data_IF_717664679786
#
_entry.id   IF_717664679786
#
_cell.length_a   1.000
_cell.length_b   1.000
_cell.length_c   1.000
_cell.angle_alpha   90.00
_cell.angle_beta   90.00
_cell.angle_gamma   90.00
#
_symmetry.space_group_name_H-M   'P 1'
#
loop_
_entity.id
_entity.type
_entity.pdbx_description
1 polymer ?
#
# COMPACT_ATOMS: atom_id res chain seq x y z
N UNK A 1 -35.30 -24.13 -64.01
CA UNK A 1 -35.73 -23.51 -64.97
C UNK A 1 -34.64 -22.15 -64.78
N UNK A 2 -34.44 -21.96 -65.67
CA UNK A 2 -33.64 -20.69 -66.30
C UNK A 2 -33.43 -19.37 -65.75
N UNK A 3 -32.60 -18.83 -66.08
CA UNK A 3 -31.46 -18.68 -66.86
C UNK A 3 -31.29 -16.78 -66.99
N UNK A 4 -29.87 -16.24 -66.62
CA UNK A 4 -29.54 -15.90 -67.99
C UNK A 4 -30.38 -14.30 -67.47
N UNK A 5 -28.99 -13.05 -68.15
CA UNK A 5 -27.80 -12.89 -68.38
C UNK A 5 -27.57 -11.52 -67.77
N UNK A 6 -26.29 -11.03 -67.76
CA UNK A 6 -25.46 -10.30 -68.84
C UNK A 6 -26.01 -8.78 -69.24
N UNK A 7 -24.60 -8.11 -69.12
CA UNK A 7 -24.22 -6.86 -69.79
C UNK A 7 -24.67 -5.07 -69.23
N UNK A 8 -23.47 -4.83 -68.98
CA UNK A 8 -22.19 -4.04 -69.18
C UNK A 8 -22.41 -2.75 -70.31
N UNK A 9 -22.21 -1.71 -69.44
CA UNK A 9 -21.52 -0.91 -70.74
C UNK A 9 -20.90 0.66 -69.88
N UNK A 10 -19.91 0.92 -70.26
CA UNK A 10 -18.79 1.69 -69.14
C UNK A 10 -18.89 3.24 -70.49
N UNK A 11 -18.93 4.14 -69.95
CA UNK A 11 -18.36 5.06 -70.38
C UNK A 11 -18.02 6.79 -69.99
N UNK A 12 -16.95 6.76 -69.86
CA UNK A 12 -15.76 7.91 -69.04
C UNK A 12 -16.93 9.00 -69.36
N UNK A 13 -16.41 10.18 -68.55
CA UNK A 13 -16.43 11.19 -68.89
C UNK A 13 -15.25 12.18 -67.64
N UNK A 14 -14.69 12.77 -68.11
CA UNK A 14 -13.74 13.91 -66.86
C UNK A 14 -14.49 15.09 -66.85
N UNK A 15 -14.22 15.26 -65.31
CA UNK A 15 -14.31 16.57 -65.07
C UNK A 15 -14.07 17.31 -63.30
N UNK A 16 -13.13 17.57 -63.30
CA UNK A 16 -12.66 18.43 -62.11
C UNK A 16 -13.22 18.34 -60.45
N UNK A 17 -12.07 18.27 -59.93
CA UNK A 17 -11.26 18.98 -58.37
C UNK A 17 -12.34 19.03 -57.76
N UNK A 18 -12.02 18.51 -56.25
CA UNK A 18 -12.26 18.85 -55.16
C UNK A 18 -11.09 17.83 -54.08
N UNK A 19 -10.34 17.93 -53.70
CA UNK A 19 -9.89 16.92 -52.46
C UNK A 19 -10.04 16.69 -51.42
N UNK A 20 -10.79 16.36 -51.13
CA UNK A 20 -11.49 15.92 -49.53
C UNK A 20 -10.72 15.37 -49.12
N UNK A 21 -9.80 15.13 -48.29
CA UNK A 21 -9.05 14.26 -47.65
C UNK A 21 -10.31 13.57 -46.16
N UNK A 22 -10.61 11.85 -46.39
CA UNK A 22 -11.16 11.25 -45.93
C UNK A 22 -9.72 10.70 -45.10
N UNK A 23 -9.83 10.76 -43.40
CA UNK A 23 -8.99 10.12 -42.92
C UNK A 23 -8.99 8.90 -42.48
N UNK A 24 -8.52 8.18 -43.48
CA UNK A 24 -7.83 6.19 -43.58
C UNK A 24 -7.96 5.97 -42.21
N UNK A 25 -9.33 5.08 -42.17
CA UNK A 25 -9.82 3.94 -41.21
C UNK A 25 -8.61 3.35 -40.17
N UNK A 26 -8.39 4.04 -39.18
CA UNK A 26 -7.79 3.03 -38.34
C UNK A 26 -7.98 1.83 -38.01
N UNK A 27 -6.61 0.90 -38.72
CA UNK A 27 -7.33 -0.60 -38.59
C UNK A 27 -6.87 -0.74 -36.91
N UNK A 28 -8.02 -1.12 -36.51
CA UNK A 28 -8.51 -1.88 -35.47
C UNK A 28 -6.77 -2.58 -34.59
N UNK A 29 -6.57 -2.81 -33.74
CA UNK A 29 -4.91 -2.74 -33.62
C UNK A 29 -4.93 -4.52 -32.93
N UNK A 30 -4.00 -5.03 -33.95
CA UNK A 30 -4.49 -6.78 -33.51
C UNK A 30 -4.44 -7.25 -31.74
N UNK A 31 -5.36 -7.73 -31.27
CA UNK A 31 -5.35 -8.37 -30.04
C UNK A 31 -4.13 -9.06 -29.67
N UNK A 32 -3.45 -8.49 -28.64
CA UNK A 32 -2.17 -9.52 -28.44
C UNK A 32 -2.88 -11.01 -28.05
N UNK A 33 -2.48 -12.29 -28.80
CA UNK A 33 -2.44 -13.33 -28.07
C UNK A 33 -3.23 -13.40 -26.70
N UNK A 34 -4.08 -14.12 -26.24
CA UNK A 34 -4.12 -14.25 -24.55
C UNK A 34 -3.19 -15.29 -24.09
N UNK A 35 -2.12 -15.06 -23.20
CA UNK A 35 -1.50 -15.84 -22.34
C UNK A 35 -1.69 -17.36 -22.39
N UNK A 36 -1.25 -18.36 -22.92
CA UNK A 36 -1.76 -19.68 -22.32
C UNK A 36 -1.62 -19.84 -20.92
N UNK A 37 -2.87 -20.72 -20.58
CA UNK A 37 -3.05 -20.89 -18.86
C UNK A 37 -2.12 -21.47 -18.83
N UNK A 38 -1.49 -21.31 -17.21
CA UNK A 38 -0.82 -22.03 -16.90
C UNK A 38 -0.59 -23.63 -16.34
N UNK A 39 0.01 -24.55 -16.33
CA UNK A 39 -0.18 -25.74 -16.30
C UNK A 39 0.81 -26.48 -15.38
N UNK A 40 0.49 -27.44 -14.91
CA UNK A 40 1.65 -27.83 -13.45
C UNK A 40 1.32 -27.72 -12.25
N UNK A 41 1.85 -28.09 -11.29
CA UNK A 41 2.15 -28.05 -9.93
C UNK A 41 2.13 -26.71 -9.37
N UNK A 42 1.05 -26.04 -8.38
CA UNK A 42 1.02 -24.68 -8.24
C UNK A 42 2.01 -24.57 -7.25
N UNK A 43 1.97 -22.74 -7.38
CA UNK A 43 3.34 -22.08 -6.71
C UNK A 43 2.39 -21.90 -5.80
N UNK A 44 2.57 -22.64 -4.44
CA UNK A 44 1.84 -21.93 -3.20
C UNK A 44 2.64 -20.60 -2.40
N UNK A 45 1.61 -20.12 -2.58
CA UNK A 45 1.76 -19.29 -1.58
C UNK A 45 0.68 -18.64 -0.47
N UNK A 46 1.61 -18.09 0.38
CA UNK A 46 0.13 -17.90 1.91
C UNK A 46 0.32 -16.35 2.34
N UNK A 47 -0.94 -16.15 2.76
CA UNK A 47 -1.30 -14.48 3.09
C UNK A 47 -2.05 -14.37 4.42
N UNK A 48 -1.58 -14.11 5.45
CA UNK A 48 -2.21 -13.81 6.61
C UNK A 48 -2.87 -12.78 7.10
N UNK A 49 -3.90 -12.84 7.48
CA UNK A 49 -4.25 -11.88 8.00
C UNK A 49 -5.64 -12.05 8.69
N UNK A 50 -6.59 -10.59 9.37
CA UNK A 50 -7.48 -11.18 10.21
C UNK A 50 -8.60 -10.84 9.54
N UNK A 51 -9.89 -12.03 9.88
CA UNK A 51 -11.14 -11.97 8.92
C UNK A 51 -12.01 -11.94 9.80
N UNK A 52 -11.98 -12.86 11.04
CA UNK A 52 -12.99 -13.62 11.70
C UNK A 52 -12.70 -13.02 13.44
N UNK A 53 -12.84 -11.85 13.52
CA UNK A 53 -12.20 -11.27 15.06
C UNK A 53 -13.29 -10.81 15.75
N UNK A 54 -13.44 -10.64 16.79
CA UNK A 54 -13.37 -9.23 18.08
C UNK A 54 -12.91 -7.98 18.04
N UNK A 55 -11.93 -7.67 16.86
CA UNK A 55 -11.25 -6.54 16.96
C UNK A 55 -10.97 -6.12 15.13
N UNK A 56 -10.26 -5.24 14.67
CA UNK A 56 -9.93 -4.88 13.36
C UNK A 56 -9.87 -6.42 12.71
N UNK A 57 -10.69 -6.34 11.17
CA UNK A 57 -10.58 -7.18 10.24
C UNK A 57 -10.13 -6.68 9.23
N UNK A 58 -9.25 -6.67 8.46
CA UNK A 58 -8.72 -6.60 6.77
C UNK A 58 -9.14 -7.63 5.64
N UNK A 59 -10.52 -7.72 5.30
CA UNK A 59 -10.80 -8.40 4.11
C UNK A 59 -10.36 -8.00 3.09
N UNK A 60 -9.88 -7.11 2.55
CA UNK A 60 -9.57 -6.34 1.53
C UNK A 60 -7.78 -7.34 1.05
N UNK A 61 -7.35 -7.41 2.20
CA UNK A 61 -5.85 -7.85 1.93
C UNK A 61 -6.09 -9.25 1.51
N UNK A 62 -7.16 -10.31 2.07
CA UNK A 62 -7.64 -11.74 1.72
C UNK A 62 -8.22 -11.37 0.35
N UNK A 63 -8.43 -10.29 -0.27
CA UNK A 63 -9.58 -10.49 -1.58
C UNK A 63 -8.36 -10.37 -2.32
N UNK A 64 -7.81 -9.33 -2.11
CA UNK A 64 -6.53 -8.36 -3.02
C UNK A 64 -5.37 -9.66 -3.52
N UNK A 65 -5.24 -10.49 -2.79
CA UNK A 65 -4.18 -11.67 -2.30
C UNK A 65 -5.13 -12.24 -3.40
N UNK A 66 -5.96 -13.15 -3.58
CA UNK A 66 -6.54 -13.90 -4.43
C UNK A 66 -6.56 -13.05 -5.85
N UNK A 67 -7.03 -11.93 -6.33
CA UNK A 67 -7.23 -10.96 -7.16
C UNK A 67 -5.42 -10.98 -8.21
N UNK A 68 -4.16 -10.98 -7.28
CA UNK A 68 -3.25 -10.57 -7.75
C UNK A 68 -2.90 -11.91 -8.35
N UNK A 69 -3.20 -13.15 -7.55
CA UNK A 69 -2.90 -14.77 -8.01
C UNK A 69 -4.13 -14.89 -9.48
N UNK A 70 -4.75 -14.37 -9.22
CA UNK A 70 -5.67 -14.29 -10.77
C UNK A 70 -4.71 -13.31 -11.47
N UNK A 71 -4.77 -12.18 -11.70
CA UNK A 71 -4.12 -11.45 -12.19
C UNK A 71 -2.65 -12.05 -13.04
N UNK A 72 -1.74 -12.81 -12.20
CA UNK A 72 -0.52 -13.54 -12.30
C UNK A 72 -0.83 -14.49 -13.04
N UNK A 73 -2.12 -15.77 -12.94
CA UNK A 73 -2.32 -16.48 -13.63
C UNK A 73 -2.97 -15.99 -15.20
N UNK A 74 -3.97 -15.26 -15.31
CA UNK A 74 -3.95 -14.83 -16.61
C UNK A 74 -2.88 -14.34 -17.60
N UNK A 75 -1.74 -13.80 -16.75
CA UNK A 75 -0.07 -13.83 -17.42
C UNK A 75 0.26 -14.87 -17.88
N UNK A 76 -0.59 -16.18 -17.44
CA UNK A 76 0.51 -17.02 -17.59
C UNK A 76 0.96 -17.91 -17.10
N UNK A 77 0.86 -17.19 -15.01
CA UNK A 77 1.63 -17.41 -14.04
C UNK A 77 3.37 -17.37 -14.22
N UNK A 78 3.71 -18.42 -13.30
CA UNK A 78 5.32 -17.57 -13.11
C UNK A 78 5.98 -19.17 -13.42
N UNK A 79 6.54 -18.86 -14.95
CA UNK A 79 7.33 -19.54 -15.42
C UNK A 79 6.46 -20.88 -16.21
N UNK A 80 5.51 -20.49 -16.30
CA UNK A 80 4.15 -21.45 -16.90
C UNK A 80 3.51 -22.40 -15.81
N UNK A 81 3.53 -22.21 -14.63
CA UNK A 81 2.97 -22.50 -13.03
C UNK A 81 1.91 -21.46 -12.36
N UNK A 82 1.04 -22.20 -12.15
CA UNK A 82 -0.05 -21.14 -11.39
C UNK A 82 0.27 -20.75 -10.06
N UNK A 83 0.05 -19.91 -9.88
CA UNK A 83 0.00 -19.33 -8.63
C UNK A 83 -1.32 -19.50 -7.22
N UNK A 84 -1.17 -20.56 -6.28
CA UNK A 84 -2.16 -20.53 -5.80
C UNK A 84 -2.22 -19.65 -4.54
N UNK A 85 -3.42 -19.60 -3.76
CA UNK A 85 -2.92 -18.37 -2.42
C UNK A 85 -3.79 -19.22 -1.57
N UNK A 86 -3.03 -18.98 0.05
CA UNK A 86 -3.47 -20.28 1.52
C UNK A 86 -3.95 -18.90 1.56
N UNK A 87 -4.75 -18.15 2.16
CA UNK A 87 -5.10 -17.06 3.11
C UNK A 87 -5.44 -17.86 4.59
N UNK A 88 -5.08 -17.50 5.34
CA UNK A 88 -4.36 -18.02 6.95
C UNK A 88 -5.37 -16.64 7.53
N UNK A 89 -6.68 -16.97 8.48
CA UNK A 89 -7.10 -16.18 9.11
C UNK A 89 -6.57 -16.82 10.58
N UNK A 90 -5.99 -15.09 11.40
CA UNK A 90 -5.62 -15.36 12.61
C UNK A 90 -6.39 -15.61 13.73
N UNK A 91 -7.67 -14.57 13.29
CA UNK A 91 -8.48 -14.48 14.48
C UNK A 91 -8.36 -13.54 15.25
N UNK A 92 -7.17 -12.95 15.16
CA UNK A 92 -6.74 -12.03 16.32
C UNK A 92 -6.35 -12.48 17.75
N UNK A 93 -5.84 -14.04 17.22
CA UNK A 93 -5.33 -14.59 17.94
C UNK A 93 -3.49 -15.10 17.84
N UNK A 94 -2.73 -14.42 18.94
CA UNK A 94 -1.20 -15.71 18.57
C UNK A 94 -1.63 -16.50 18.95
N UNK A 95 -1.86 -17.88 19.24
CA UNK A 95 -2.24 -18.87 18.90
C UNK A 95 -2.38 -19.28 17.79
N UNK A 96 -3.25 -18.57 16.92
CA UNK A 96 -3.48 -19.00 16.05
C UNK A 96 -2.50 -18.48 14.48
N UNK A 97 -2.15 -17.33 15.07
CA UNK A 97 -1.28 -16.90 14.30
C UNK A 97 0.22 -17.62 13.86
N UNK A 98 0.59 -18.39 14.96
CA UNK A 98 1.66 -19.08 15.84
C UNK A 98 1.21 -21.15 14.57
N UNK A 99 0.32 -20.97 14.46
CA UNK A 99 -0.87 -22.03 13.83
C UNK A 99 -0.40 -22.07 11.91
N UNK A 100 -0.99 -20.58 11.88
CA UNK A 100 -0.07 -20.01 10.51
C UNK A 100 0.86 -20.16 9.70
N UNK A 101 2.08 -20.22 10.81
CA UNK A 101 3.08 -20.35 10.49
C UNK A 101 3.47 -21.38 10.34
N UNK A 102 2.69 -22.68 11.54
CA UNK A 102 3.42 -24.26 10.79
C UNK A 102 2.75 -24.52 9.96
N UNK A 103 1.57 -24.09 9.62
CA UNK A 103 0.78 -24.62 8.05
C UNK A 103 1.44 -24.07 7.22
N UNK A 104 1.84 -22.79 6.96
CA UNK A 104 3.06 -22.36 5.67
C UNK A 104 4.12 -23.67 5.26
N UNK A 105 4.63 -24.14 6.63
CA UNK A 105 5.76 -24.99 6.58
C UNK A 105 5.00 -26.32 6.32
N UNK A 106 4.17 -26.85 6.31
CA UNK A 106 3.38 -28.47 6.56
C UNK A 106 3.06 -28.20 4.56
N UNK A 107 2.36 -26.70 4.51
CA UNK A 107 1.76 -26.72 2.89
C UNK A 107 3.12 -26.61 2.16
N UNK A 108 4.16 -26.54 2.44
CA UNK A 108 5.50 -25.86 1.59
C UNK A 108 5.30 -24.39 0.58
N UNK A 109 4.53 -23.26 1.39
CA UNK A 109 4.48 -22.46 0.66
C UNK A 109 5.93 -21.81 0.24
N UNK A 110 6.36 -21.05 -0.82
CA UNK A 110 7.19 -21.05 -1.10
C UNK A 110 7.19 -19.57 -0.51
N UNK A 111 6.64 -18.48 -0.01
CA UNK A 111 6.27 -17.31 1.15
C UNK A 111 5.14 -17.02 1.50
N UNK A 112 5.28 -16.56 2.93
CA UNK A 112 4.11 -15.71 3.14
C UNK A 112 3.97 -14.09 2.54
N UNK A 113 3.56 -13.79 1.50
CA UNK A 113 3.50 -12.33 0.97
C UNK A 113 1.97 -11.93 0.89
N UNK A 114 2.24 -10.52 1.24
CA UNK A 114 1.46 -9.69 0.90
C UNK A 114 0.79 -9.14 2.69
N UNK A 115 0.84 -9.77 4.03
CA UNK A 115 0.74 -10.13 5.16
C UNK A 115 0.23 -8.80 5.94
N UNK A 116 -0.30 -8.97 6.62
CA UNK A 116 -0.32 -7.88 7.64
C UNK A 116 -0.47 -8.34 9.25
N UNK A 117 -0.43 -8.82 10.57
CA UNK A 117 -1.05 -9.40 11.43
C UNK A 117 -0.50 -7.95 12.77
N UNK A 118 -0.60 -8.35 13.88
CA UNK A 118 -0.28 -7.78 15.26
C UNK A 118 0.34 -9.15 15.74
N UNK A 119 0.60 -9.85 14.91
CA UNK A 119 1.16 -11.22 15.87
C UNK A 119 2.48 -11.80 14.81
N UNK A 120 3.46 -10.82 14.34
CA UNK A 120 4.06 -11.40 13.27
C UNK A 120 5.40 -11.85 14.15
N UNK A 121 5.47 -11.83 15.31
CA UNK A 121 6.37 -12.63 16.25
C UNK A 121 6.33 -13.89 16.73
N UNK A 122 4.97 -14.51 16.31
CA UNK A 122 4.68 -15.66 16.52
C UNK A 122 4.74 -16.36 15.31
N UNK A 123 5.15 -15.99 13.95
CA UNK A 123 5.24 -16.01 12.79
C UNK A 123 6.33 -16.13 12.02
N UNK A 124 6.81 -15.01 12.15
CA UNK A 124 8.13 -14.79 11.16
C UNK A 124 9.20 -15.63 11.65
N UNK A 125 10.12 -16.25 13.02
CA UNK A 125 10.51 -16.89 13.03
C UNK A 125 10.57 -17.92 13.09
N UNK A 126 9.65 -18.56 12.72
CA UNK A 126 8.73 -20.03 12.84
C UNK A 126 9.08 -20.52 11.15
N UNK A 127 8.55 -19.24 10.31
CA UNK A 127 8.81 -19.74 9.16
C UNK A 127 10.26 -19.24 7.84
N UNK A 128 11.15 -18.59 9.09
CA UNK A 128 12.24 -18.61 8.57
C UNK A 128 13.25 -19.49 8.61
N UNK A 129 12.76 -20.12 10.04
CA UNK A 129 14.05 -21.89 10.28
C UNK A 129 13.48 -22.77 8.68
N UNK A 130 12.45 -22.35 7.81
CA UNK A 130 12.22 -23.43 6.53
C UNK A 130 12.55 -22.53 5.20
N UNK A 131 13.14 -21.38 5.58
CA UNK A 131 14.14 -20.35 4.20
C UNK A 131 12.61 -19.77 3.85
N UNK A 132 11.52 -19.60 4.01
CA UNK A 132 9.93 -19.29 3.87
C UNK A 132 10.33 -17.61 4.56
N UNK A 133 10.03 -17.15 3.52
CA UNK A 133 10.03 -15.25 3.60
C UNK A 133 8.95 -14.72 3.81
N UNK A 134 9.01 -13.67 4.72
CA UNK A 134 7.63 -13.11 5.55
C UNK A 134 7.81 -11.15 4.24
N UNK A 135 6.82 -11.42 3.14
CA UNK A 135 7.43 -10.61 1.99
C UNK A 135 6.48 -9.89 1.90
N UNK A 136 7.15 -8.59 1.56
CA UNK A 136 5.66 -7.05 1.17
C UNK A 136 4.90 -6.88 2.76
N UNK A 137 5.07 -7.11 3.54
CA UNK A 137 4.04 -6.17 4.67
C UNK A 137 3.68 -5.12 4.51
N UNK A 138 2.67 -4.94 4.50
CA UNK A 138 2.52 -3.68 4.04
C UNK A 138 2.90 -2.44 5.26
N UNK A 139 2.43 -2.99 5.85
CA UNK A 139 2.73 -2.22 7.21
C UNK A 139 3.74 -3.12 8.80
N UNK A 140 4.67 -3.30 8.56
CA UNK A 140 5.87 -3.75 9.40
C UNK A 140 5.73 -3.10 10.54
N UNK A 141 5.10 -3.23 12.04
CA UNK A 141 5.07 -3.19 13.38
C UNK A 141 5.87 -4.00 14.43
N UNK A 142 5.90 -5.13 13.94
CA UNK A 142 7.27 -6.04 15.24
C UNK A 142 9.10 -5.95 14.73
N UNK A 143 9.03 -6.25 15.69
CA UNK A 143 10.63 -6.07 15.82
C UNK A 143 11.42 -7.11 14.74
N UNK A 144 10.48 -8.47 14.34
CA UNK A 144 10.53 -9.57 14.16
C UNK A 144 10.70 -9.06 12.15
N UNK A 145 9.85 -8.36 11.92
CA UNK A 145 9.41 -7.71 10.81
C UNK A 145 10.54 -7.08 10.12
N UNK A 146 11.43 -6.47 11.36
CA UNK A 146 11.92 -5.05 11.19
C UNK A 146 13.47 -5.26 11.08
N UNK A 147 13.65 -7.04 11.88
CA UNK A 147 14.89 -7.34 11.71
C UNK A 147 15.18 -8.83 11.31
N UNK A 148 14.50 -9.29 10.86
CA UNK A 148 14.56 -11.04 10.33
C UNK A 148 15.14 -10.78 8.90
N UNK A 149 16.47 -11.57 8.71
CA UNK A 149 16.81 -11.46 7.48
C UNK A 149 15.66 -12.16 6.05
N UNK A 150 14.76 -12.70 6.78
CA UNK A 150 14.16 -13.52 5.70
C UNK A 150 12.94 -12.47 5.54
N UNK A 151 12.85 -11.44 6.56
CA UNK A 151 11.74 -10.27 6.13
C UNK A 151 12.33 -8.88 5.33
N UNK A 152 11.13 -8.88 3.43
CA UNK A 152 11.13 -7.93 2.80
C UNK A 152 10.59 -7.08 2.86
N UNK A 153 10.26 -5.96 3.76
CA UNK A 153 9.29 -4.98 3.71
C UNK A 153 8.97 -4.09 2.64
N UNK A 154 8.10 -3.85 1.79
CA UNK A 154 7.58 -3.38 0.62
C UNK A 154 7.11 -2.20 1.29
N UNK A 155 6.46 -1.81 2.48
CA UNK A 155 6.15 -0.81 3.56
C UNK A 155 6.59 0.13 4.20
N UNK A 156 6.37 1.16 4.51
CA UNK A 156 7.47 2.47 5.11
C UNK A 156 7.21 2.67 6.52
N UNK A 157 6.41 1.34 7.32
CA UNK A 157 6.14 2.52 8.92
C UNK A 157 7.52 2.52 9.41
N UNK A 158 8.02 3.51 10.11
CA UNK A 158 6.65 4.64 10.77
C UNK A 158 7.23 5.76 10.09
N UNK A 159 8.11 5.76 8.70
CA UNK A 159 8.47 7.17 8.13
C UNK A 159 7.04 7.78 7.24
N UNK A 160 5.81 7.44 6.72
CA UNK A 160 4.61 8.32 6.68
C UNK A 160 4.25 9.14 8.12
N UNK A 161 4.91 8.87 9.00
CA UNK A 161 4.28 9.62 10.10
C UNK A 161 5.71 11.07 10.13
N UNK A 162 6.85 10.56 9.94
CA UNK A 162 8.17 11.21 9.89
C UNK A 162 7.51 12.42 8.42
N UNK A 163 6.84 12.02 7.39
CA UNK A 163 6.19 12.35 6.57
C UNK A 163 5.46 13.78 6.86
N UNK A 164 4.54 13.28 7.54
CA UNK A 164 3.70 14.57 8.36
C UNK A 164 3.98 15.52 8.90
N UNK A 165 4.93 15.41 9.62
CA UNK A 165 5.79 16.53 10.35
C UNK A 165 6.66 16.70 9.06
N UNK A 166 7.32 16.41 8.74
CA UNK A 166 7.80 17.23 7.31
C UNK A 166 7.22 18.27 6.52
N UNK A 167 5.81 17.62 6.12
CA UNK A 167 5.18 18.30 5.49
C UNK A 167 4.28 19.67 6.24
N UNK A 168 3.91 19.57 7.48
CA UNK A 168 3.48 20.53 8.11
C UNK A 168 4.31 21.36 8.67
N UNK A 169 5.66 20.90 8.35
CA UNK A 169 6.74 22.52 8.83
C UNK A 169 6.70 22.96 7.42
N UNK A 170 6.83 21.89 6.10
CA UNK A 170 7.64 22.98 4.99
C UNK A 170 6.33 23.43 4.89
N UNK A 171 5.01 23.50 5.25
CA UNK A 171 3.55 24.16 5.13
C UNK A 171 3.79 25.32 5.68
N UNK A 172 4.87 25.54 6.63
CA UNK A 172 4.91 26.89 7.64
C UNK A 172 4.43 26.70 8.78
N UNK A 173 3.96 25.66 9.29
CA UNK A 173 3.42 25.49 10.66
C UNK A 173 4.35 25.72 11.45
N UNK A 174 3.95 26.34 12.86
CA UNK A 174 4.94 27.43 13.60
C UNK A 174 5.02 26.60 15.29
N UNK A 175 3.85 26.33 15.65
CA UNK A 175 3.27 25.02 16.59
C UNK A 175 2.24 24.26 16.26
N UNK A 176 3.13 22.94 16.56
CA UNK A 176 2.50 21.50 16.14
C UNK A 176 2.52 21.23 17.24
N UNK A 177 1.29 20.21 17.26
CA UNK A 177 0.75 19.10 18.23
C UNK A 177 1.07 17.81 17.65
N UNK A 178 1.31 16.82 18.80
CA UNK A 178 0.77 15.14 18.20
C UNK A 178 -0.13 14.80 18.28
N UNK A 179 -0.75 13.81 17.77
CA UNK A 179 -1.81 12.99 18.54
C UNK A 179 -1.44 12.36 18.11
N UNK A 180 -1.55 10.53 18.83
CA UNK A 180 -0.84 9.49 18.49
C UNK A 180 -1.93 8.46 19.19
N UNK A 181 -2.68 7.55 18.48
CA UNK A 181 -3.52 6.16 19.24
C UNK A 181 -2.97 5.47 20.26
N UNK A 182 -3.44 5.07 21.47
CA UNK A 182 -2.93 4.08 22.13
C UNK A 182 -1.76 3.29 21.65
N UNK A 183 -0.89 2.45 22.01
CA UNK A 183 0.31 1.31 22.27
C UNK A 183 0.74 1.94 20.82
N UNK A 184 0.51 2.93 19.58
CA UNK A 184 1.65 2.78 18.54
C UNK A 184 2.61 4.29 18.67
N UNK A 185 2.28 4.62 19.82
CA UNK A 185 3.38 5.73 20.52
C UNK A 185 4.66 5.03 20.67
N UNK A 186 5.04 3.82 20.65
CA UNK A 186 6.33 2.98 21.03
C UNK A 186 7.33 3.06 19.81
N UNK A 187 6.08 3.11 18.37
CA UNK A 187 6.66 2.98 16.75
C UNK A 187 7.16 4.33 16.66
N UNK A 188 5.97 5.43 16.87
CA UNK A 188 5.97 6.62 16.10
C UNK A 188 6.67 7.92 16.65
N UNK A 189 6.11 7.61 18.13
CA UNK A 189 7.05 9.08 18.67
C UNK A 189 8.41 9.35 18.32
N UNK A 190 9.55 8.44 18.59
CA UNK A 190 10.79 8.66 18.52
C UNK A 190 11.04 9.10 17.13
N UNK A 191 10.92 8.71 15.79
CA UNK A 191 11.31 9.09 14.69
C UNK A 191 10.28 10.27 14.57
N UNK A 192 9.23 10.96 14.92
CA UNK A 192 8.21 11.94 15.03
C UNK A 192 9.28 12.70 15.56
N UNK A 193 9.80 12.52 16.76
CA UNK A 193 10.36 13.48 17.33
C UNK A 193 11.72 14.25 17.33
N UNK A 194 12.47 13.57 16.91
CA UNK A 194 13.61 13.16 15.30
C UNK A 194 13.43 14.16 14.62
N UNK A 195 12.27 13.66 13.63
CA UNK A 195 11.74 14.92 12.29
C UNK A 195 11.70 16.39 13.29
N UNK A 196 10.71 16.21 14.23
CA UNK A 196 10.64 18.02 14.49
C UNK A 196 12.69 18.83 15.05
N UNK A 197 12.97 17.56 15.56
CA UNK A 197 14.45 18.19 16.47
C UNK A 197 15.18 18.39 15.08
N UNK A 198 15.18 17.56 13.40
CA UNK A 198 16.44 17.68 12.80
C UNK A 198 15.75 19.67 12.22
N UNK A 199 14.42 19.78 12.19
CA UNK A 199 14.11 21.01 11.94
C UNK A 199 14.39 22.34 12.96
N UNK A 200 15.01 21.81 14.14
CA UNK A 200 15.07 22.70 15.81
C UNK A 200 13.75 23.28 16.42
N UNK A 201 12.86 22.08 15.93
CA UNK A 201 11.15 22.37 16.67
C UNK A 201 11.40 21.44 17.65
N UNK A 202 10.21 21.69 18.78
CA UNK A 202 9.75 20.40 19.63
C UNK A 202 7.98 20.45 19.40
N UNK A 203 7.68 19.34 19.51
CA UNK A 203 6.05 19.56 19.67
C UNK A 203 5.68 20.59 21.32
N UNK A 204 4.56 21.36 20.78
CA UNK A 204 3.78 21.77 21.91
C UNK A 204 3.14 21.17 22.80
N UNK A 205 2.50 20.01 22.36
CA UNK A 205 2.07 18.70 23.30
C UNK A 205 2.10 17.34 22.33
N UNK A 206 1.90 16.21 22.73
CA UNK A 206 1.97 14.88 22.75
C UNK A 206 0.63 14.00 23.20
N UNK A 207 -0.30 13.60 22.74
CA UNK A 207 -2.00 13.42 22.91
C UNK A 207 -1.42 12.24 22.80
N UNK A 208 -1.70 11.08 23.69
CA UNK A 208 -2.20 9.56 23.39
C UNK A 208 -3.39 9.83 23.54
N UNK A 209 -3.87 9.07 22.67
CA UNK A 209 -5.98 9.35 22.60
C UNK A 209 -5.95 7.47 22.76
N UNK A 210 -7.50 7.43 23.29
CA UNK A 210 -7.69 5.71 23.47
C UNK A 210 -7.87 5.53 21.94
N UNK A 211 -7.62 3.73 21.78
CA UNK A 211 -7.61 3.30 20.26
C UNK A 211 -9.17 3.40 19.72
N UNK A 212 -10.19 3.03 21.45
CA UNK A 212 -11.69 3.02 21.21
C UNK A 212 -11.79 4.08 22.30
N UNK A 213 -13.04 5.28 21.35
CA UNK A 213 -13.81 6.44 22.37
C UNK A 213 -15.14 6.67 21.57
N UNK A 214 -15.85 7.13 22.46
CA UNK A 214 -17.06 7.38 22.05
C UNK A 214 -16.87 8.86 21.70
N UNK A 215 -16.15 9.55 22.25
CA UNK A 215 -16.01 11.20 21.96
C UNK A 215 -14.61 11.45 22.22
N UNK A 216 -13.76 12.07 21.57
CA UNK A 216 -12.30 12.40 22.03
C UNK A 216 -12.48 13.89 21.52
N UNK A 217 -13.56 14.60 22.92
CA UNK A 217 -13.86 15.93 22.48
C UNK A 217 -12.67 16.79 23.26
N UNK A 218 -12.23 15.76 24.29
CA UNK A 218 -11.20 16.27 25.71
C UNK A 218 -10.12 16.43 25.26
N UNK A 219 -8.84 15.62 24.12
CA UNK A 219 -8.07 15.34 23.36
C UNK A 219 -8.02 16.05 22.56
N UNK A 220 -9.20 16.58 21.54
CA UNK A 220 -9.78 17.59 20.51
C UNK A 220 -9.20 18.87 21.26
N UNK A 221 -9.69 19.07 22.66
CA UNK A 221 -9.24 20.57 22.96
C UNK A 221 -7.87 20.74 23.33
N UNK A 222 -6.77 19.86 23.42
CA UNK A 222 -5.55 20.01 24.26
C UNK A 222 -4.60 20.00 22.68
N UNK A 223 -5.27 19.23 21.87
CA UNK A 223 -4.92 19.15 20.41
C UNK A 223 -4.51 20.12 19.64
N UNK A 224 -5.82 21.28 20.32
CA UNK A 224 -5.83 22.66 19.35
C UNK A 224 -5.48 24.03 20.19
N UNK A 225 -4.69 23.14 21.66
CA UNK A 225 -4.97 24.57 22.12
C UNK A 225 -3.17 25.03 22.05
N UNK A 226 -3.03 26.08 21.62
CA UNK A 226 -1.62 26.66 21.46
C UNK A 226 -0.61 26.19 20.27
N UNK A 227 -1.01 25.34 19.33
CA UNK A 227 -1.11 24.44 18.07
C UNK A 227 -1.73 25.86 17.03
N UNK A 228 -0.89 25.69 15.97
CA UNK A 228 -1.46 26.19 14.47
C UNK A 228 -1.87 25.18 13.62
N UNK A 229 -1.03 23.77 14.10
CA UNK A 229 -1.23 22.48 12.86
C UNK A 229 -1.37 21.58 13.90
N UNK A 230 -1.46 20.36 13.38
CA UNK A 230 -1.28 18.89 14.44
C UNK A 230 -0.59 18.00 13.30
N UNK A 231 -0.25 16.96 13.56
CA UNK A 231 -0.14 15.57 12.79
C UNK A 231 -0.94 14.45 13.93
N UNK A 232 -1.08 13.70 12.73
CA UNK A 232 -2.24 12.79 13.84
C UNK A 232 -2.27 11.49 13.39
N UNK A 233 -1.80 10.47 13.76
CA UNK A 233 -1.78 8.80 13.89
C UNK A 233 -2.59 8.15 14.67
N UNK A 234 -3.59 7.72 13.81
CA UNK A 234 -4.86 6.84 14.10
C UNK A 234 -5.18 6.03 13.51
N UNK A 235 -6.37 5.19 13.88
CA UNK A 235 -6.74 3.97 12.69
C UNK A 235 -7.85 4.82 12.30
N UNK A 236 -8.69 4.37 11.05
CA UNK A 236 -9.76 4.68 10.31
C UNK A 236 -10.98 5.33 11.62
N UNK A 237 -11.55 4.02 12.60
CA UNK A 237 -12.43 4.13 13.04
C UNK A 237 -12.00 5.40 14.32
N UNK A 238 -11.64 5.15 14.85
CA UNK A 238 -10.90 6.48 15.86
C UNK A 238 -10.82 7.65 15.02
N UNK A 239 -10.06 8.00 14.09
CA UNK A 239 -10.41 9.39 12.75
C UNK A 239 -11.77 9.55 12.66
N UNK A 240 -12.69 8.73 12.13
CA UNK A 240 -14.27 9.49 11.76
C UNK A 240 -14.61 10.19 13.09
N UNK A 241 -14.14 9.86 14.57
CA UNK A 241 -15.21 9.89 15.60
C UNK A 241 -14.06 11.23 16.17
N UNK A 242 -12.82 11.18 15.89
CA UNK A 242 -11.96 12.42 16.28
C UNK A 242 -12.27 13.51 15.46
N UNK A 243 -12.47 13.60 13.88
CA UNK A 243 -13.19 14.63 13.30
C UNK A 243 -14.73 15.37 13.54
N UNK A 244 -15.19 14.05 13.68
CA UNK A 244 -16.43 14.19 14.22
C UNK A 244 -16.52 15.76 15.25
N UNK A 245 -15.65 14.94 16.46
CA UNK A 245 -15.13 16.21 17.81
C UNK A 245 -14.55 17.42 17.66
N UNK A 246 -13.54 17.03 16.27
CA UNK A 246 -12.83 18.27 15.70
C UNK A 246 -13.71 19.30 15.22
N UNK A 247 -14.98 18.69 14.48
CA UNK A 247 -15.84 19.75 13.84
C UNK A 247 -16.61 20.37 14.76
N UNK A 248 -17.41 20.13 15.93
CA UNK A 248 -18.08 19.88 16.70
C UNK A 248 -17.22 21.17 18.01
N UNK A 249 -15.83 21.17 17.74
CA UNK A 249 -14.98 22.40 18.80
C UNK A 249 -15.07 23.61 17.24
N UNK A 250 -15.37 23.29 16.46
CA UNK A 250 -15.62 24.70 15.89
C UNK A 250 -14.07 25.02 15.61
N UNK A 251 -12.72 24.28 15.56
CA UNK A 251 -11.57 24.62 15.22
C UNK A 251 -11.40 24.09 13.76
N UNK A 252 -10.55 25.17 13.32
CA UNK A 252 -9.84 24.88 11.53
C UNK A 252 -8.70 24.97 11.94
N UNK A 253 -7.86 24.22 12.62
CA UNK A 253 -6.62 23.44 12.74
C UNK A 253 -6.45 22.62 11.77
N UNK A 254 -5.74 22.71 10.87
CA UNK A 254 -4.80 21.90 10.01
C UNK A 254 -3.97 20.28 10.31
N UNK A 255 -4.60 19.47 9.82
CA UNK A 255 -4.51 17.87 10.24
C UNK A 255 -3.15 17.94 9.24
N UNK A 256 -2.33 17.13 9.58
CA UNK A 256 -1.38 16.09 8.60
C UNK A 256 -1.71 14.61 9.02
N UNK A 257 -2.24 13.65 8.43
CA UNK A 257 -2.35 12.39 8.56
C UNK A 257 -2.06 11.26 7.65
N UNK A 258 -2.36 10.17 8.35
CA UNK A 258 -1.56 8.68 7.82
C UNK A 258 -2.42 8.12 6.62
N UNK A 259 -2.13 7.56 5.20
CA UNK A 259 -2.57 6.76 4.65
C UNK A 259 -3.63 6.00 4.89
N UNK A 260 -5.04 5.65 4.06
CA UNK A 260 -5.68 4.69 4.66
C UNK A 260 -6.75 4.97 5.54
N UNK A 261 -5.85 5.75 6.82
CA UNK A 261 -6.76 5.90 7.66
C UNK A 261 -8.00 7.40 7.62
N UNK A 262 -6.87 9.18 7.42
CA UNK A 262 -7.21 10.13 7.17
C UNK A 262 -7.66 9.66 5.50
N UNK A 263 -9.19 9.52 5.29
CA UNK A 263 -9.64 9.07 3.92
C UNK A 263 -11.20 10.11 4.10
N UNK A 264 -11.47 9.40 2.53
CA UNK A 264 -13.16 9.48 2.37
C UNK A 264 -14.11 9.28 3.25
N UNK A 265 -13.58 7.97 4.38
CA UNK A 265 -14.70 7.50 4.99
C UNK A 265 -14.86 7.86 6.51
N UNK A 266 -13.50 7.89 6.88
CA UNK A 266 -13.12 9.20 8.13
C UNK A 266 -13.15 10.76 7.98
N UNK A 267 -13.39 11.13 7.14
CA UNK A 267 -14.01 12.54 6.86
C UNK A 267 -15.59 12.90 6.68
N UNK A 268 -16.12 11.82 6.54
CA UNK A 268 -17.96 11.88 6.76
C UNK A 268 -18.33 12.41 7.11
N UNK A 269 -19.06 13.59 6.95
CA UNK A 269 -19.32 14.47 7.84
C UNK A 269 -18.64 15.41 8.87
N UNK A 270 -17.61 15.47 8.33
CA UNK A 270 -16.81 16.49 9.02
C UNK A 270 -15.97 17.34 8.19
N UNK A 271 -16.53 16.86 6.61
CA UNK A 271 -15.39 18.12 5.09
C UNK A 271 -15.30 19.34 5.44
N UNK A 272 -16.09 19.97 6.14
CA UNK A 272 -15.60 21.38 6.55
C UNK A 272 -14.12 21.65 7.58
N UNK A 273 -13.96 20.54 8.20
CA UNK A 273 -12.97 20.43 9.02
C UNK A 273 -11.44 19.36 8.60
N UNK A 274 -11.86 19.05 7.45
CA UNK A 274 -11.01 17.89 6.79
C UNK A 274 -10.65 18.39 5.30
N UNK A 275 -11.29 19.33 4.59
CA UNK A 275 -11.01 20.07 3.36
C UNK A 275 -9.57 20.52 3.41
N UNK A 276 -8.59 20.30 2.63
CA UNK A 276 -6.85 20.52 2.28
C UNK A 276 -6.37 19.73 3.77
N UNK A 277 -6.67 19.04 4.53
CA UNK A 277 -5.99 18.27 5.30
C UNK A 277 -4.93 17.20 4.52
N UNK A 278 -3.84 16.88 4.87
CA UNK A 278 -2.74 16.26 3.93
C UNK A 278 -2.84 14.69 4.66
N UNK A 279 -2.45 14.17 3.64
CA UNK A 279 -2.32 12.95 4.11
C UNK A 279 -0.34 11.90 3.59
N UNK A 280 0.18 11.59 4.19
CA UNK A 280 1.12 11.21 4.21
C UNK A 280 1.24 9.65 4.14
N UNK A 281 1.77 9.35 3.54
CA UNK A 281 1.57 7.87 3.12
C UNK A 281 3.02 6.87 2.04
N UNK A 282 2.90 5.73 1.75
CA UNK A 282 3.72 4.77 1.14
C UNK A 282 3.41 4.81 -0.26
N UNK A 283 2.31 5.32 -0.89
CA UNK A 283 1.73 4.96 -1.93
C UNK A 283 1.36 5.37 -2.68
N UNK A 284 1.21 5.99 -3.28
CA UNK A 284 0.40 6.99 -4.52
C UNK A 284 -0.90 6.38 -4.43
N UNK A 285 -1.63 7.66 -4.72
CA UNK A 285 -3.13 7.50 -4.74
C UNK A 285 -3.51 6.78 -5.43
N UNK A 286 -4.33 5.34 -5.22
CA UNK A 286 -5.03 4.55 -6.27
C UNK A 286 -5.72 4.91 -7.50
N UNK A 287 -6.13 6.51 -7.78
CA UNK A 287 -5.90 6.70 -9.12
C UNK A 287 -5.17 6.96 -9.88
N UNK A 288 -3.81 6.64 -9.84
CA UNK A 288 -3.11 7.00 -10.22
C UNK A 288 -2.49 5.76 -11.07
N UNK A 289 -1.42 5.96 -12.55
CA UNK A 289 -1.02 4.97 -13.57
C UNK A 289 -0.73 4.07 -12.91
N UNK A 290 0.28 3.67 -11.58
CA UNK A 290 1.00 2.33 -11.31
C UNK A 290 -0.14 1.30 -10.53
N UNK A 291 -1.46 1.87 -10.92
CA UNK A 291 -2.59 1.13 -9.95
C UNK A 291 -3.82 0.26 -11.18
N UNK A 292 -3.37 0.81 -12.32
CA UNK A 292 -4.20 0.83 -13.37
C UNK A 292 -4.61 -0.97 -13.60
N UNK A 293 -3.45 -1.93 -13.11
CA UNK A 293 -4.10 -3.17 -13.40
C UNK A 293 -4.81 -3.47 -11.78
N UNK A 294 -4.52 -2.87 -11.21
CA UNK A 294 -5.53 -3.40 -9.55
C UNK A 294 -6.89 -2.97 -9.41
N UNK A 295 -6.71 -1.40 -10.34
CA UNK A 295 -8.15 -1.09 -10.38
C UNK A 295 -9.52 -1.67 -11.52
N UNK A 296 -8.36 -2.58 -12.66
CA UNK A 296 -8.66 -3.40 -13.54
C UNK A 296 -9.30 -4.84 -12.87
N UNK A 297 -8.32 -5.20 -11.99
CA UNK A 297 -8.81 -6.84 -11.14
C UNK A 297 -9.80 -6.80 -10.14
N UNK A 298 -9.96 -5.37 -9.56
CA UNK A 298 -10.90 -4.60 -8.70
C UNK A 298 -12.63 -4.50 -9.22
N UNK A 299 -12.53 -4.26 -10.48
CA UNK A 299 -13.28 -4.25 -11.49
C UNK A 299 -14.25 -5.45 -12.41
N UNK A 300 -12.95 -5.95 -12.73
CA UNK A 300 -13.49 -7.36 -13.17
C UNK A 300 -13.85 -8.08 -12.44
N UNK A 301 -13.73 -8.52 -11.46
CA UNK A 301 -14.56 -8.71 -10.15
C UNK A 301 -15.97 -8.56 -9.01
N UNK A 302 -16.02 -7.04 -9.80
CA UNK A 302 -16.98 -6.36 -9.09
C UNK A 302 -17.27 -6.01 -8.06
N UNK A 303 -15.66 -6.08 -7.16
CA UNK A 303 -15.03 -5.86 -6.01
C UNK A 303 -16.11 -4.34 -5.54
N UNK A 304 -16.69 -4.58 -4.07
CA UNK A 304 -16.80 -2.90 -3.54
C UNK A 304 -15.87 -2.49 -2.68
N UNK A 305 -15.50 -1.27 -3.95
CA UNK A 305 -14.31 -0.83 -2.97
C UNK A 305 -14.51 0.18 -2.07
N UNK A 306 -16.09 0.48 -2.01
CA UNK A 306 -16.07 1.07 -0.65
C UNK A 306 -16.41 0.69 0.66
N UNK A 307 -16.63 -0.61 0.27
CA UNK A 307 -17.09 -1.56 1.79
C UNK A 307 -15.71 -1.86 2.07
N UNK A 308 -14.52 -2.37 1.64
CA UNK A 308 -13.57 -2.69 2.00
C UNK A 308 -12.12 -1.95 1.95
N UNK A 309 -12.38 -0.90 1.49
CA UNK A 309 -11.24 0.31 1.27
C UNK A 309 -10.03 0.10 0.75
N UNK A 310 -10.19 -0.49 -0.61
CA UNK A 310 -8.87 -0.95 -1.52
C UNK A 310 -8.14 0.23 -1.77
N UNK A 311 -7.89 1.77 -1.36
CA UNK A 311 -7.39 2.53 -1.39
C UNK A 311 -6.93 2.44 0.11
N UNK A 312 -6.56 1.44 0.28
CA UNK A 312 -6.04 1.48 2.63
C UNK A 312 -4.59 0.87 1.75
N UNK A 313 -3.80 0.83 3.06
CA UNK A 313 -2.43 0.55 2.96
C UNK A 313 -2.50 -0.82 2.91
N UNK A 314 -3.62 -1.80 3.40
CA UNK A 314 -3.46 -3.42 3.43
C UNK A 314 -3.75 -3.81 2.13
N UNK A 315 -4.80 -3.27 0.74
CA UNK A 315 -5.37 -3.64 0.18
C UNK A 315 -3.76 -3.31 -1.04
N UNK A 316 -3.55 -2.11 -1.56
CA UNK A 316 -2.45 -1.47 -2.34
C UNK A 316 -1.08 -2.48 -2.07
N UNK A 317 -0.86 -2.79 -0.74
CA UNK A 317 0.40 -3.08 -0.20
C UNK A 317 0.66 -4.88 -0.27
N UNK A 318 -1.00 -4.97 -0.20
CA UNK A 318 -0.76 -6.62 -0.81
C UNK A 318 -0.35 -6.79 -2.21
N UNK A 319 -1.08 -5.82 -3.16
CA UNK A 319 -1.30 -6.05 -4.67
C UNK A 319 0.30 -5.99 -5.18
N UNK A 320 0.86 -4.63 -4.38
CA UNK A 320 2.39 -4.60 -4.67
C UNK A 320 3.27 -5.45 -4.10
N UNK A 321 2.87 -6.15 -3.21
CA UNK A 321 3.87 -7.41 -2.62
C UNK A 321 3.59 -8.50 -3.30
N UNK A 322 2.77 -8.83 -3.79
CA UNK A 322 2.22 -9.84 -5.09
C UNK A 322 3.15 -9.75 -6.32
N UNK A 323 2.85 -8.19 -6.89
CA UNK A 323 3.82 -7.78 -7.72
C UNK A 323 5.30 -7.70 -7.76
N UNK A 324 6.02 -7.58 -6.60
CA UNK A 324 6.96 -7.59 -6.55
C UNK A 324 7.42 -9.44 -6.43
N UNK A 325 7.08 -10.05 -5.51
CA UNK A 325 7.05 -11.83 -5.93
C UNK A 325 7.16 -12.25 -6.80
N UNK A 326 6.15 -11.58 -8.30
CA UNK A 326 6.02 -11.93 -9.28
C UNK A 326 7.34 -11.59 -10.41
N UNK A 327 7.34 -10.44 -10.10
CA UNK A 327 8.94 -10.00 -10.62
C UNK A 327 10.00 -10.53 -10.55
N UNK A 328 10.50 -10.92 -8.96
CA UNK A 328 11.56 -11.28 -8.65
C UNK A 328 11.66 -13.10 -9.05
N UNK A 329 10.01 -13.95 -8.42
CA UNK A 329 10.09 -15.28 -8.75
C UNK A 329 10.24 -15.94 -10.37
N UNK A 330 9.36 -15.11 -11.19
CA UNK A 330 9.56 -15.19 -12.54
C UNK A 330 11.36 -14.78 -13.26
N UNK A 331 11.91 -14.49 -12.46
CA UNK A 331 13.60 -14.34 -12.58
C UNK A 331 14.15 -15.49 -12.35
N UNK A 332 13.79 -16.24 -11.62
CA UNK A 332 14.68 -17.94 -11.32
C UNK A 332 14.19 -18.72 -12.21
N UNK A 333 15.84 -18.88 -12.55
CA UNK A 333 15.89 -20.22 -13.22
C UNK A 333 15.98 -21.32 -12.55
N UNK A 334 15.36 -22.70 -12.90
CA UNK A 334 14.89 -23.75 -12.39
C UNK A 334 13.95 -23.97 -11.10
N UNK A 335 14.42 -24.72 -10.21
CA UNK A 335 12.86 -25.18 -9.37
C UNK A 335 12.77 -23.57 -8.68
N UNK A 336 11.34 -23.38 -8.41
CA UNK A 336 10.79 -22.34 -7.57
C UNK A 336 10.80 -22.85 -6.06
N UNK A 337 11.59 -22.42 -5.02
CA UNK A 337 11.46 -23.19 -3.75
C UNK A 337 11.56 -21.73 -2.80
N UNK A 338 11.10 -21.91 -1.69
CA UNK A 338 11.26 -21.35 -0.58
C UNK A 338 12.53 -20.65 -0.83
N UNK A 339 13.46 -21.37 -0.47
CA UNK A 339 15.25 -21.75 -0.46
C UNK A 339 15.60 -20.37 -1.63
N UNK A 340 15.63 -21.09 -3.02
CA UNK A 340 15.64 -20.03 -4.19
C UNK A 340 15.02 -18.45 -4.24
N UNK A 341 13.87 -18.61 -3.78
CA UNK A 341 13.31 -17.22 -3.66
C UNK A 341 13.81 -16.00 -2.56
N UNK A 342 14.07 -17.00 -1.24
CA UNK A 342 15.07 -16.22 -0.06
C UNK A 342 16.59 -15.80 -0.97
N UNK A 343 17.26 -16.50 -1.68
CA UNK A 343 18.66 -16.24 -2.52
C UNK A 343 17.69 -15.02 -3.57
N UNK A 344 16.92 -15.12 -4.11
CA UNK A 344 16.49 -14.59 -5.22
C UNK A 344 16.40 -13.18 -4.73
N UNK A 345 15.47 -12.71 -3.75
CA UNK A 345 15.13 -11.72 -2.38
C UNK A 345 16.38 -10.59 -2.48
N UNK A 346 17.21 -11.51 -1.71
CA UNK A 346 18.15 -11.18 -1.05
C UNK A 346 19.59 -10.51 -1.89
N UNK A 347 19.18 -11.20 -3.19
CA UNK A 347 20.04 -10.67 -4.01
C UNK A 347 19.47 -9.75 -5.23
N UNK A 348 18.25 -9.20 -5.22
CA UNK A 348 17.94 -8.33 -5.50
C UNK A 348 17.95 -6.75 -5.44
N UNK A 349 18.89 -5.91 -5.90
CA UNK A 349 19.30 -4.92 -6.01
C UNK A 349 18.23 -3.78 -6.57
N UNK A 350 17.74 -3.70 -7.27
CA UNK A 350 16.71 -2.79 -7.82
C UNK A 350 15.31 -3.64 -7.99
N UNK A 351 14.16 -3.48 -7.37
CA UNK A 351 13.14 -3.76 -7.47
C UNK A 351 12.32 -2.60 -8.05
N UNK A 352 11.89 -2.67 -9.11
CA UNK A 352 11.07 -1.67 -9.78
C UNK A 352 9.67 -2.07 -9.82
N UNK A 353 8.47 -1.48 -9.22
CA UNK A 353 7.28 -1.45 -9.46
C UNK A 353 6.30 -0.72 -9.86
N UNK A 354 7.01 0.04 -10.89
CA UNK A 354 6.32 1.03 -11.94
C UNK A 354 6.15 1.94 -11.02
N UNK A 355 6.06 2.78 -10.44
CA UNK A 355 6.02 3.91 -9.30
C UNK A 355 4.94 3.92 -8.97
N UNK A 356 4.68 2.12 -7.85
CA UNK A 356 3.47 2.01 -6.76
C UNK A 356 4.04 2.03 -5.30
N UNK A 357 6.10 2.14 -5.67
CA UNK A 357 6.55 2.08 -4.39
C UNK A 357 8.22 2.87 -4.72
N UNK A 358 9.04 3.40 -4.42
CA UNK A 358 10.18 4.22 -4.92
C UNK A 358 11.14 2.38 -5.30
N UNK A 359 11.98 2.45 -5.99
CA UNK A 359 12.72 1.30 -6.23
C UNK A 359 13.47 1.27 -5.02
N UNK A 360 13.23 -0.65 -4.66
CA UNK A 360 13.70 -0.93 -3.77
C UNK A 360 15.31 -1.78 -3.80
N UNK A 361 16.25 -1.83 -3.18
CA UNK A 361 17.18 -2.41 -3.03
C UNK A 361 17.26 -3.66 -1.31
N UNK A 362 17.19 -4.73 -1.71
CA UNK A 362 17.35 -5.36 -0.78
C UNK A 362 18.43 -6.23 0.00
N UNK A 363 19.19 -5.83 -1.21
CA UNK A 363 21.07 -5.85 -0.57
C UNK A 363 21.79 -5.29 0.43
N UNK A 364 20.62 -3.61 0.40
CA UNK A 364 21.36 -2.72 1.60
C UNK A 364 20.82 -2.60 2.79
N UNK A 365 20.75 -3.59 4.06
CA UNK A 365 20.11 -2.93 5.34
C UNK A 365 20.33 -1.84 5.50
N UNK A 366 19.22 -0.95 7.03
CA UNK A 366 19.47 0.35 7.03
C UNK A 366 20.66 0.37 8.40
N UNK A 367 21.53 -0.45 8.21
CA UNK A 367 22.44 -0.60 9.64
C UNK A 367 22.94 0.52 10.44
N UNK A 368 22.85 1.97 9.66
CA UNK A 368 23.54 2.78 10.16
C UNK A 368 21.91 4.04 10.25
N UNK A 369 21.32 3.42 10.50
CA UNK A 369 19.37 4.01 10.58
C UNK A 369 19.37 4.20 11.87
N UNK A 370 17.43 3.83 12.03
CA UNK A 370 16.77 3.72 13.15
C UNK A 370 17.27 2.46 13.61
N UNK A 371 17.59 2.19 15.15
CA UNK A 371 18.12 0.83 15.64
C UNK A 371 16.63 0.12 15.63
N UNK A 372 16.88 -1.27 15.50
CA UNK A 372 15.75 -2.19 15.49
C UNK A 372 14.93 -2.10 14.01
N UNK A 373 15.25 -1.26 12.63
CA UNK A 373 14.72 -1.21 11.38
C UNK A 373 15.68 -1.32 10.42
N UNK A 374 16.62 -2.58 10.62
CA UNK A 374 17.69 -2.77 9.59
C UNK A 374 16.75 -3.41 8.24
N UNK A 375 15.51 -3.79 8.42
CA UNK A 375 15.20 -4.45 6.76
C UNK A 375 13.89 -3.39 6.40
N UNK A 376 13.78 -2.19 7.07
CA UNK A 376 13.10 -1.54 6.05
C UNK A 376 13.56 -0.34 5.29
N UNK A 377 13.44 -1.29 4.00
CA UNK A 377 13.87 -0.81 2.76
C UNK A 377 13.12 0.45 2.21
N UNK A 378 12.18 0.89 2.12
CA UNK A 378 11.42 1.95 1.53
C UNK A 378 11.27 2.93 3.22
N UNK A 379 12.04 3.84 2.75
CA UNK A 379 12.16 5.29 3.54
C UNK A 379 11.57 6.62 3.08
N UNK A 380 10.73 6.14 2.08
CA UNK A 380 10.02 7.24 1.40
C UNK A 380 8.29 7.28 1.49
N UNK A 381 7.95 8.63 1.15
CA UNK A 381 6.88 9.15 1.91
C UNK A 381 6.27 10.18 0.40
N UNK A 382 4.86 9.92 0.14
CA UNK A 382 4.35 10.61 -1.20
C UNK A 382 2.86 11.24 -0.29
N UNK A 383 2.75 12.21 -1.00
CA UNK A 383 1.10 13.00 -0.36
C UNK A 383 0.11 13.02 -1.16
N UNK A 384 -1.14 13.13 -0.85
CA UNK A 384 -2.44 12.81 -1.04
C UNK A 384 -3.01 13.92 -0.06
N UNK A 385 -4.18 14.26 -0.30
CA UNK A 385 -4.73 15.56 0.33
C UNK A 385 -6.20 15.33 0.36
N UNK A 386 -7.08 15.74 1.11
CA UNK A 386 -8.49 15.50 1.20
C UNK A 386 -9.34 16.96 0.63
N UNK A 387 -9.98 16.71 -0.23
CA UNK A 387 -10.77 17.79 -1.07
C UNK A 387 -12.05 17.83 -1.26
N UNK A 388 -12.95 18.04 -0.68
CA UNK A 388 -14.32 18.36 -0.86
C UNK A 388 -14.86 16.58 -0.49
N UNK A 389 -14.04 15.93 0.11
CA UNK A 389 -14.71 14.69 1.07
C UNK A 389 -13.70 13.56 0.04
N UNK A 390 -13.25 13.53 -0.72
CA UNK A 390 -12.44 12.89 -1.97
C UNK A 390 -10.87 12.89 -1.92
N UNK A 391 -10.43 11.91 -1.45
CA UNK A 391 -8.70 12.14 -1.72
C UNK A 391 -8.08 12.17 -2.86
N UNK A 392 -7.00 13.55 -2.60
CA UNK A 392 -6.64 13.46 -4.50
C UNK A 392 -5.06 13.95 -3.94
N UNK A 393 -4.40 13.00 -5.22
CA UNK A 393 -3.18 13.20 -4.94
C UNK A 393 -2.58 14.58 -5.40
N UNK A 394 -1.52 14.62 -4.25
CA UNK A 394 -0.30 15.95 -4.48
C UNK A 394 0.84 15.98 -5.16
N UNK A 395 1.23 14.96 -5.55
CA UNK A 395 2.04 14.32 -5.94
C UNK A 395 2.80 12.84 -6.17
N UNK A 396 3.03 12.65 -6.84
CA UNK A 396 3.36 11.22 -7.14
C UNK A 396 4.81 10.80 -6.83
N UNK A 397 6.02 11.81 -6.85
CA UNK A 397 7.29 12.07 -6.31
C UNK A 397 7.12 11.11 -4.71
N UNK A 398 8.43 10.24 -4.30
CA UNK A 398 8.54 9.63 -3.20
C UNK A 398 9.50 10.54 -3.09
N UNK A 399 9.48 11.20 -1.62
CA UNK A 399 10.50 11.78 -0.55
C UNK A 399 11.41 10.94 0.44
N UNK A 400 12.49 10.80 0.40
CA UNK A 400 12.87 10.07 1.75
C UNK A 400 12.95 11.39 2.64
N UNK A 401 12.56 10.05 3.39
CA UNK A 401 12.49 10.56 4.90
C UNK A 401 13.58 10.19 5.73
N UNK A 402 14.70 9.27 5.60
CA UNK A 402 15.44 8.68 6.83
C UNK A 402 16.02 10.08 7.10
N UNK A 403 16.49 10.61 6.88
CA UNK A 403 17.75 11.68 7.78
C UNK A 403 16.63 12.59 8.77
N UNK A 404 15.55 12.65 8.25
CA UNK A 404 14.70 13.02 9.56
C UNK A 404 14.22 12.40 10.26
N UNK A 405 14.25 11.07 10.10
CA UNK A 405 13.67 10.22 11.40
C UNK A 405 14.99 9.52 12.46
N UNK A 406 15.82 10.49 11.68
CA UNK A 406 17.52 10.05 12.25
C UNK A 406 17.85 11.74 13.07
N UNK A 407 16.69 12.28 13.04
CA UNK A 407 17.09 13.70 13.44
C UNK A 407 18.56 14.53 12.82
N UNK A 408 18.34 14.20 11.40
CA UNK A 408 19.53 15.07 11.00
C UNK A 408 18.74 15.94 10.47
N UNK A 409 19.32 17.47 10.27
CA UNK A 409 19.06 18.20 9.09
C UNK A 409 18.64 17.89 7.82
N UNK A 410 17.74 18.77 6.79
CA UNK A 410 17.41 18.91 5.52
C UNK A 410 18.57 20.01 5.04
N UNK A 411 18.83 19.84 4.19
CA UNK A 411 20.65 19.77 3.48
C UNK A 411 19.78 21.56 2.54
#
# INVERSE_FOLDING_TARGET
MAALALLGFALSACGGGDTSDVPAAEEPAAEEPAAEAPTGDPIKLMTVTTLNANGPTYENIAITANLAAEYINDQGGINGRPVEVIVCDEQFDPAIAATCARDAVAEGVVSVVGSFTYFAESIVPVIAESDITWFGACCPISPSELTSPHSFNIGNQPMYAVGEVKRAVEDGCEAINAVIVEGADAIFRGPMENAMTAYGKEFGDVIITPTIAQDYSAEVARATTGADCMVVVMSETPFLTWNTALQQSGSDIKQYGNQGNLNAISAKGAEQVTDGNIISGMYPDISTEPWDEYRMMLEKNNVDQVANDFNSLGGMGTWAAYMGFYQIASGIEGDLTAASFFEAASNTSSLDLGGMVPVLDFTTEWTDGLPGYARLFNRSVVYSQLSNGQVIPVTNDFFDVSDLAMGIAPE
#
